data_IF_772436065686
#
_entry.id   IF_772436065686
#
_cell.length_a   1.000
_cell.length_b   1.000
_cell.length_c   1.000
_cell.angle_alpha   90.00
_cell.angle_beta   90.00
_cell.angle_gamma   90.00
#
_symmetry.space_group_name_H-M   'P 1'
#
loop_
_entity.id
_entity.type
_entity.pdbx_description
1 polymer ?
#
# COMPACT_ATOMS: atom_id res chain seq x y z
N UNK A 1 2.60 47.30 55.11
CA UNK A 1 3.18 45.74 54.18
C UNK A 1 1.96 45.34 54.12
N UNK A 2 1.99 45.25 52.22
CA UNK A 2 0.95 44.62 51.44
C UNK A 2 0.87 43.50 51.47
N UNK A 3 0.00 42.90 52.04
CA UNK A 3 -0.04 41.15 51.53
C UNK A 3 -0.50 41.01 50.66
N UNK A 4 0.46 40.28 49.82
CA UNK A 4 -0.06 39.62 48.71
C UNK A 4 -0.97 38.15 48.77
N UNK A 5 -1.87 38.58 47.89
CA UNK A 5 -3.08 36.78 47.95
C UNK A 5 -2.05 35.84 47.12
N UNK A 6 -1.86 35.12 47.68
CA UNK A 6 -1.45 33.60 47.10
C UNK A 6 -2.62 32.71 46.20
N UNK A 7 -2.07 33.35 44.89
CA UNK A 7 -3.81 32.67 43.62
C UNK A 7 -3.17 31.08 43.58
N UNK A 8 -3.86 30.38 43.71
CA UNK A 8 -3.76 28.82 44.09
C UNK A 8 -4.56 28.76 42.26
N UNK A 9 -3.56 27.96 41.39
CA UNK A 9 -3.05 27.76 40.50
C UNK A 9 -4.09 26.35 40.28
N UNK A 10 -4.98 25.89 39.61
CA UNK A 10 -5.94 24.56 39.33
C UNK A 10 -5.08 24.12 38.11
N UNK A 11 -4.47 22.94 38.42
CA UNK A 11 -3.77 22.35 37.78
C UNK A 11 -4.82 21.33 37.06
N UNK A 12 -4.62 21.61 35.72
CA UNK A 12 -6.03 20.43 34.73
C UNK A 12 -5.08 19.58 34.78
N UNK A 13 -5.38 17.84 34.98
CA UNK A 13 -4.62 17.35 34.20
C UNK A 13 -4.58 16.96 33.16
N UNK A 14 -3.06 17.32 32.24
CA UNK A 14 -3.36 17.18 30.92
C UNK A 14 -3.81 15.72 30.52
N UNK A 15 -4.66 15.59 29.77
CA UNK A 15 -4.81 14.07 29.03
C UNK A 15 -3.91 14.27 28.24
N UNK A 16 -3.43 12.91 28.39
CA UNK A 16 -2.54 12.50 27.28
C UNK A 16 -3.46 12.18 26.29
N UNK A 17 -2.83 12.55 24.75
CA UNK A 17 -3.98 12.50 23.69
C UNK A 17 -3.20 11.10 22.88
N UNK A 18 -3.86 10.13 22.97
CA UNK A 18 -3.63 9.02 22.33
C UNK A 18 -3.50 9.00 21.03
N UNK A 19 -2.26 9.29 20.42
CA UNK A 19 -2.22 9.43 18.95
C UNK A 19 -1.75 8.10 18.63
N UNK A 20 -2.70 7.39 17.64
CA UNK A 20 -3.26 6.01 17.34
C UNK A 20 -1.72 5.71 16.18
N UNK A 21 -1.43 5.12 16.59
CA UNK A 21 0.27 4.69 15.62
C UNK A 21 -0.41 4.29 14.00
N UNK A 22 0.91 4.95 13.40
CA UNK A 22 0.77 4.69 11.78
C UNK A 22 -0.38 5.59 11.58
N UNK A 23 -0.58 6.87 11.92
CA UNK A 23 -1.22 8.36 11.04
C UNK A 23 -0.12 9.20 10.41
N UNK A 24 0.78 8.53 10.56
CA UNK A 24 2.12 9.41 10.34
C UNK A 24 2.89 8.98 9.14
N UNK A 25 3.58 8.93 8.19
CA UNK A 25 4.01 8.53 7.08
C UNK A 25 5.56 9.51 7.25
N UNK A 26 6.36 9.11 7.11
CA UNK A 26 7.83 9.76 6.46
C UNK A 26 8.01 9.81 5.26
N UNK A 27 8.57 10.73 4.35
CA UNK A 27 8.68 10.56 2.72
C UNK A 27 10.26 11.02 3.25
N UNK A 28 10.40 9.56 1.93
CA UNK A 28 11.98 8.93 2.33
C UNK A 28 12.58 10.02 1.19
N UNK A 29 12.20 11.28 0.27
CA UNK A 29 12.68 11.79 -0.63
C UNK A 29 13.06 13.21 0.23
N UNK A 30 12.34 13.72 0.22
CA UNK A 30 12.44 15.08 1.33
C UNK A 30 12.14 14.77 2.85
N UNK A 31 12.00 13.94 3.24
CA UNK A 31 12.25 13.47 4.79
C UNK A 31 11.18 13.88 5.94
N UNK A 32 10.14 15.02 5.42
CA UNK A 32 8.69 15.69 5.52
C UNK A 32 8.32 14.23 6.33
N UNK A 33 7.33 15.34 7.61
CA UNK A 33 6.65 13.95 8.34
C UNK A 33 5.40 14.08 7.73
N UNK A 34 4.81 13.46 7.13
CA UNK A 34 2.99 13.59 6.71
C UNK A 34 1.90 13.22 6.99
N UNK A 35 0.92 13.63 7.22
CA UNK A 35 -0.44 12.93 7.80
C UNK A 35 -0.95 12.05 6.28
N UNK A 36 -1.24 10.84 6.97
CA UNK A 36 -1.52 9.58 6.22
C UNK A 36 -2.65 10.09 5.30
N UNK A 37 -3.76 10.28 5.87
CA UNK A 37 -4.91 10.69 4.80
C UNK A 37 -4.64 11.65 4.14
N UNK A 38 -3.91 12.80 4.37
CA UNK A 38 -3.12 14.11 3.27
C UNK A 38 -2.93 13.08 2.21
N UNK A 39 -1.49 12.53 2.17
CA UNK A 39 -1.01 11.50 1.33
C UNK A 39 -2.24 10.93 0.86
N UNK A 40 -3.31 10.12 1.06
CA UNK A 40 -4.38 9.38 0.41
C UNK A 40 -5.01 10.10 -0.50
N UNK A 41 -5.47 11.47 -0.22
CA UNK A 41 -6.23 12.67 -0.86
C UNK A 41 -5.32 13.11 -1.72
N UNK A 42 -3.81 13.28 -1.70
CA UNK A 42 -3.12 13.85 -2.52
C UNK A 42 -2.83 12.60 -3.54
N UNK A 43 -3.63 11.90 -4.13
CA UNK A 43 -3.34 10.40 -5.03
C UNK A 43 -1.90 9.55 -4.75
N UNK A 44 -1.95 9.49 -2.95
CA UNK A 44 -0.47 8.83 -2.68
C UNK A 44 0.92 9.51 -3.35
N UNK A 45 0.94 10.61 -3.55
CA UNK A 45 2.14 11.49 -3.33
C UNK A 45 2.14 12.39 -2.00
N UNK A 46 3.52 12.66 -2.17
CA UNK A 46 3.99 13.68 -1.26
C UNK A 46 3.73 15.43 -1.45
N UNK A 47 3.09 16.19 -0.77
CA UNK A 47 2.61 17.27 -1.52
C UNK A 47 3.32 18.42 -1.23
N UNK A 48 4.57 18.16 -0.31
CA UNK A 48 6.06 19.15 -0.19
C UNK A 48 6.72 18.71 -1.44
N UNK A 49 7.01 17.32 -1.46
CA UNK A 49 8.31 17.13 -2.83
C UNK A 49 7.43 16.30 -4.21
N UNK A 50 6.13 16.39 -4.09
CA UNK A 50 5.56 15.52 -5.17
C UNK A 50 6.07 14.15 -5.43
N UNK A 51 7.09 13.50 -4.66
CA UNK A 51 7.40 12.02 -5.01
C UNK A 51 6.29 11.27 -4.64
N UNK A 52 6.14 9.96 -5.40
CA UNK A 52 4.85 9.25 -5.28
C UNK A 52 4.96 8.15 -4.31
N UNK A 53 4.47 7.82 -3.55
CA UNK A 53 4.29 6.26 -2.43
C UNK A 53 4.20 5.29 -3.58
N UNK A 54 5.06 3.70 -2.84
CA UNK A 54 4.60 2.46 -3.59
C UNK A 54 2.86 2.41 -3.21
N UNK A 55 2.17 2.12 -4.10
CA UNK A 55 0.52 1.64 -3.90
C UNK A 55 0.71 0.17 -3.64
N UNK A 56 0.04 -0.51 -3.15
CA UNK A 56 -0.36 -2.16 -3.27
C UNK A 56 -1.39 -2.44 -4.88
N UNK A 57 -1.41 -3.11 -5.30
CA UNK A 57 -2.48 -3.74 -6.17
C UNK A 57 -3.59 -3.35 -5.61
N UNK A 58 -4.44 -3.18 -4.62
CA UNK A 58 -6.03 -3.13 -3.81
C UNK A 58 -5.97 -2.22 -4.12
N UNK A 59 -4.78 -1.14 -3.66
CA UNK A 59 -4.91 0.87 -3.41
C UNK A 59 -5.80 1.09 -5.26
N UNK A 60 -4.61 0.43 -6.07
CA UNK A 60 -4.34 0.84 -7.29
C UNK A 60 -5.89 0.30 -7.97
N UNK A 61 -6.43 -0.62 -7.74
CA UNK A 61 -7.97 -0.88 -8.47
C UNK A 61 -8.60 -0.06 -7.73
N UNK A 62 -8.72 0.36 -6.16
CA UNK A 62 -9.42 1.53 -5.26
C UNK A 62 -9.40 2.33 -6.24
N UNK A 63 -8.88 2.85 -7.12
CA UNK A 63 -8.40 4.30 -7.78
C UNK A 63 -8.72 4.48 -8.82
N UNK A 64 -8.95 3.15 -9.91
CA UNK A 64 -9.12 3.38 -11.14
C UNK A 64 -10.56 2.21 -11.48
N UNK A 65 -10.71 1.32 -10.79
CA UNK A 65 -12.17 0.47 -11.54
C UNK A 65 -13.20 1.10 -10.34
N UNK A 66 -14.33 0.64 -11.06
CA UNK A 66 -15.53 1.32 -10.46
C UNK A 66 -15.63 0.49 -9.24
N UNK A 67 -16.53 1.23 -7.98
CA UNK A 67 -16.80 0.16 -6.22
C UNK A 67 -17.14 -1.08 -6.79
N UNK A 68 -16.52 -2.22 -6.00
CA UNK A 68 -17.29 -3.76 -6.36
C UNK A 68 -17.24 -4.17 -7.71
N UNK A 69 -16.20 -3.96 -8.63
CA UNK A 69 -16.66 -4.30 -9.94
C UNK A 69 -15.66 -5.24 -10.46
N UNK A 70 -14.60 -5.04 -9.49
CA UNK A 70 -13.46 -6.07 -9.73
C UNK A 70 -13.53 -7.47 -9.52
N UNK A 71 -13.40 -8.58 -10.45
CA UNK A 71 -12.80 -9.96 -10.16
C UNK A 71 -11.48 -10.21 -10.96
N UNK A 72 -11.13 -10.95 -10.20
CA UNK A 72 -9.30 -11.49 -9.79
C UNK A 72 -9.75 -12.93 -10.52
N UNK A 73 -8.64 -12.75 -11.61
CA UNK A 73 -8.57 -14.57 -12.24
C UNK A 73 -7.10 -15.00 -12.04
N UNK A 74 -7.41 -16.19 -12.79
CA UNK A 74 -5.79 -17.14 -12.44
C UNK A 74 -5.35 -16.98 -11.15
N UNK A 75 -5.87 -16.94 -10.15
CA UNK A 75 -5.65 -17.06 -8.40
C UNK A 75 -4.90 -18.40 -8.36
N UNK A 76 -4.35 -18.61 -7.53
CA UNK A 76 -3.27 -19.65 -7.46
C UNK A 76 -2.24 -20.93 -8.48
N UNK A 77 -2.01 -19.92 -9.30
CA UNK A 77 -0.98 -20.38 -10.34
C UNK A 77 0.54 -20.04 -9.34
N UNK A 78 1.34 -21.15 -9.24
CA UNK A 78 2.64 -21.34 -9.01
C UNK A 78 3.79 -21.23 -10.11
N UNK A 79 4.69 -20.30 -9.40
CA UNK A 79 6.03 -20.55 -9.67
C UNK A 79 6.89 -21.71 -9.79
N UNK A 80 7.20 -22.23 -10.61
CA UNK A 80 8.61 -23.31 -10.17
C UNK A 80 9.83 -23.05 -10.04
N UNK A 81 10.64 -23.65 -9.72
CA UNK A 81 11.79 -23.09 -9.48
C UNK A 81 13.17 -23.65 -10.53
N UNK A 82 12.72 -23.78 -11.99
CA UNK A 82 13.88 -24.87 -12.57
C UNK A 82 15.33 -24.89 -13.04
N UNK A 83 15.65 -23.58 -11.53
CA UNK A 83 17.20 -22.98 -12.17
C UNK A 83 17.39 -24.16 -10.86
N UNK A 84 16.71 -24.33 -9.44
CA UNK A 84 17.17 -24.51 -8.54
C UNK A 84 17.82 -23.74 -7.43
N UNK A 85 17.41 -22.70 -7.52
CA UNK A 85 18.55 -21.26 -7.12
C UNK A 85 18.16 -21.31 -5.79
N UNK A 86 19.29 -21.53 -4.97
CA UNK A 86 19.19 -21.75 -3.60
C UNK A 86 18.26 -20.07 -2.91
N UNK A 87 17.52 -20.63 -2.12
CA UNK A 87 16.29 -19.87 -1.00
C UNK A 87 15.44 -18.91 -2.14
N UNK A 88 15.18 -19.26 -3.13
CA UNK A 88 13.96 -18.91 -4.07
C UNK A 88 12.85 -18.79 -3.47
N UNK A 89 12.26 -20.57 -3.16
CA UNK A 89 11.02 -20.88 -2.70
C UNK A 89 10.83 -19.95 -1.32
N UNK A 90 11.74 -20.33 -0.42
CA UNK A 90 11.83 -19.82 1.04
C UNK A 90 11.59 -18.07 0.83
N UNK A 91 12.04 -17.39 -0.06
CA UNK A 91 11.59 -16.00 -0.39
C UNK A 91 10.74 -15.46 -0.92
N UNK A 92 9.94 -16.31 -1.32
CA UNK A 92 8.77 -16.01 -2.55
C UNK A 92 7.54 -16.28 -1.51
N UNK A 93 8.10 -17.36 -0.55
CA UNK A 93 6.79 -17.84 0.41
C UNK A 93 6.63 -16.46 1.43
N UNK A 94 7.98 -16.23 1.91
CA UNK A 94 7.74 -15.20 3.16
C UNK A 94 6.93 -13.58 1.86
N UNK A 95 7.32 -13.66 0.79
CA UNK A 95 6.54 -12.69 0.55
C UNK A 95 5.12 -12.38 0.14
N UNK A 96 4.32 -13.78 -0.40
CA UNK A 96 3.20 -13.83 -0.29
C UNK A 96 2.47 -13.66 1.18
N UNK A 97 3.28 -14.42 2.07
CA UNK A 97 2.57 -14.36 3.87
C UNK A 97 2.70 -12.57 4.13
N UNK A 98 3.23 -11.92 3.93
CA UNK A 98 3.66 -10.30 4.25
C UNK A 98 2.76 -9.20 3.67
N UNK A 99 2.93 -9.83 2.09
CA UNK A 99 2.09 -8.77 0.90
C UNK A 99 0.55 -9.28 1.25
N UNK A 100 0.21 -10.61 1.55
CA UNK A 100 -1.00 -11.25 0.89
C UNK A 100 -1.52 -11.16 -0.38
N UNK A 101 -0.46 -11.64 -1.26
CA UNK A 101 -0.73 -11.50 -2.64
C UNK A 101 -0.39 -12.94 -3.63
N UNK A 102 -0.53 -13.46 -3.86
CA UNK A 102 -0.24 -15.10 -4.57
C UNK A 102 1.02 -14.37 -5.50
N UNK A 103 1.37 -13.44 -6.31
CA UNK A 103 2.49 -13.18 -7.64
C UNK A 103 2.45 -11.78 -7.75
N UNK A 104 3.39 -11.07 -8.42
CA UNK A 104 3.42 -9.49 -8.60
C UNK A 104 2.66 -9.10 -8.92
N UNK A 105 2.02 -9.46 -10.34
CA UNK A 105 0.70 -8.75 -10.70
C UNK A 105 -0.36 -9.62 -10.72
N UNK A 106 -1.76 -9.10 -10.28
CA UNK A 106 -3.13 -9.29 -9.95
C UNK A 106 -3.64 -8.97 -11.42
N UNK A 107 -4.06 -10.26 -12.10
CA UNK A 107 -5.21 -9.58 -13.31
C UNK A 107 -6.56 -10.20 -13.14
N UNK A 108 -7.41 -9.87 -14.09
CA UNK A 108 -8.98 -9.91 -13.80
C UNK A 108 -9.53 -8.68 -14.92
N UNK A 109 -10.80 -8.92 -14.62
CA UNK A 109 -11.81 -7.95 -15.39
C UNK A 109 -12.77 -6.76 -14.10
N UNK A 110 -12.85 -5.80 -14.70
CA UNK A 110 -13.50 -4.79 -13.75
C UNK A 110 -13.96 -3.58 -14.94
N UNK A 111 -15.09 -2.58 -14.20
CA UNK A 111 -15.77 -1.60 -14.97
C UNK A 111 -14.61 -0.37 -14.80
N UNK A 112 -14.53 0.30 -15.40
CA UNK A 112 -14.20 2.29 -15.29
C UNK A 112 -15.35 2.46 -16.03
N UNK A 113 -15.41 3.65 -15.34
CA UNK A 113 -16.53 4.62 -15.54
C UNK A 113 -17.93 3.55 -16.03
N UNK A 114 -17.87 2.24 -15.88
CA UNK A 114 -19.34 2.09 -16.30
C UNK A 114 -18.89 0.93 -17.73
N UNK A 115 -17.98 1.22 -18.42
CA UNK A 115 -17.05 0.13 -19.14
C UNK A 115 -16.12 -0.88 -19.14
N UNK A 116 -16.97 -2.09 -19.08
CA UNK A 116 -15.77 -3.35 -18.97
C UNK A 116 -14.49 -3.45 -19.35
N UNK A 117 -13.84 -3.92 -18.46
CA UNK A 117 -12.16 -3.39 -18.74
C UNK A 117 -11.67 -5.21 -18.40
N UNK A 118 -10.92 -5.49 -18.97
CA UNK A 118 -9.89 -6.03 -18.74
C UNK A 118 -8.33 -5.50 -18.09
N UNK A 119 -7.75 -5.78 -16.60
CA UNK A 119 -6.95 -5.22 -16.07
C UNK A 119 -5.70 -5.97 -15.48
N UNK A 120 -4.30 -5.25 -15.52
CA UNK A 120 -3.52 -6.13 -14.79
C UNK A 120 -3.09 -5.08 -13.68
N UNK A 121 -2.42 -5.40 -12.94
CA UNK A 121 -1.83 -4.44 -11.81
C UNK A 121 -0.91 -4.91 -11.00
N UNK A 122 0.48 -4.66 -11.43
CA UNK A 122 1.82 -5.40 -11.32
C UNK A 122 2.36 -4.17 -9.84
N UNK A 123 2.33 -4.99 -8.69
CA UNK A 123 2.84 -4.69 -7.51
C UNK A 123 4.26 -4.82 -7.10
N UNK A 124 4.96 -3.95 -7.25
CA UNK A 124 6.54 -3.42 -7.07
C UNK A 124 7.03 -3.45 -5.62
N UNK A 125 6.20 -4.09 -4.89
CA UNK A 125 6.63 -4.49 -3.10
C UNK A 125 6.86 -6.43 -3.58
N UNK A 126 6.13 -6.86 -4.36
CA UNK A 126 6.88 -8.29 -4.98
C UNK A 126 7.78 -8.40 -5.49
N UNK A 127 9.37 -8.80 -5.37
CA UNK A 127 10.09 -8.66 -6.33
C UNK A 127 10.48 -7.59 -7.15
N UNK A 128 9.78 -6.16 -6.55
CA UNK A 128 10.05 -5.06 -7.71
C UNK A 128 8.92 -4.72 -9.28
N UNK A 129 7.89 -6.30 -8.95
CA UNK A 129 7.42 -6.26 -9.54
C UNK A 129 7.80 -6.93 -10.92
N UNK A 130 8.88 -7.49 -11.15
CA UNK A 130 9.49 -8.35 -12.04
C UNK A 130 8.70 -9.54 -12.79
N UNK A 131 8.63 -9.40 -14.15
CA UNK A 131 7.84 -10.12 -14.77
C UNK A 131 8.70 -11.82 -15.08
N UNK A 132 8.27 -12.63 -14.04
CA UNK A 132 8.73 -13.98 -14.39
C UNK A 132 8.12 -14.72 -15.11
N UNK A 133 7.58 -16.10 -14.81
CA UNK A 133 6.71 -17.11 -15.66
C UNK A 133 5.63 -16.59 -15.32
N UNK A 134 5.12 -17.05 -14.06
CA UNK A 134 3.48 -16.70 -13.70
C UNK A 134 3.07 -15.25 -13.79
N UNK A 135 3.83 -14.09 -13.93
CA UNK A 135 2.96 -13.06 -14.23
C UNK A 135 3.25 -13.03 -15.77
N UNK A 136 4.14 -13.47 -16.60
CA UNK A 136 4.07 -13.38 -18.15
C UNK A 136 2.46 -14.64 -18.66
N UNK A 137 2.53 -15.41 -17.62
CA UNK A 137 1.10 -16.51 -17.94
C UNK A 137 0.25 -15.59 -17.52
N UNK A 138 -0.09 -15.31 -16.63
CA UNK A 138 -1.34 -14.46 -15.92
C UNK A 138 -1.82 -13.16 -17.27
N UNK A 139 -0.88 -12.74 -17.66
CA UNK A 139 -1.22 -11.23 -18.35
C UNK A 139 -1.73 -12.08 -19.87
N UNK A 140 -0.64 -12.65 -20.14
CA UNK A 140 -1.18 -13.91 -21.65
C UNK A 140 -2.37 -14.15 -21.59
N UNK A 141 -3.03 -14.86 -20.58
CA UNK A 141 -4.45 -15.47 -20.27
C UNK A 141 -5.72 -14.65 -19.97
N UNK A 142 -5.24 -13.25 -19.34
CA UNK A 142 -5.97 -11.84 -19.61
C UNK A 142 -6.35 -11.48 -20.73
#
# INVERSE_FOLDING_TARGET
MLKFKKTNYITVPRKEQDIPEGMWIKCDACGELLYKEDVVHNHYSCYKCGKYFRLSTKRRLRMVADKQSFEEWDTGLETANPLDYPGYPEKLDGLKEKLHIDEAVTTGVCTIKGEKTVIAVCDARFLMGSMGYVVGEKITRA
#
